data_IF_164226388188
#
_entry.id   IF_164226388188
#
_cell.length_a   1.000
_cell.length_b   1.000
_cell.length_c   1.000
_cell.angle_alpha   90.00
_cell.angle_beta   90.00
_cell.angle_gamma   90.00
#
_symmetry.space_group_name_H-M   'P 1'
#
loop_
_entity.id
_entity.type
_entity.pdbx_description
1 polymer ?
#
# COMPACT_ATOMS: atom_id res chain seq x y z
N UNK A 1 -2.79 24.78 -1.47
CA UNK A 1 -3.26 23.85 -1.63
C UNK A 1 -1.70 22.44 -1.14
N UNK A 2 -1.82 21.00 -1.51
CA UNK A 2 -1.33 20.46 -1.01
C UNK A 2 0.12 20.28 -2.11
N UNK A 3 1.43 20.41 -1.93
CA UNK A 3 2.72 20.75 -2.94
C UNK A 3 2.51 19.03 -4.05
N UNK A 4 2.83 19.67 -5.05
CA UNK A 4 2.70 18.46 -6.37
C UNK A 4 4.46 18.37 -6.30
N UNK A 5 4.62 17.10 -6.30
CA UNK A 5 5.78 16.57 -7.47
C UNK A 5 5.66 15.71 -8.51
N UNK A 6 6.59 15.80 -9.20
CA UNK A 6 6.61 14.66 -10.59
C UNK A 6 6.78 13.16 -10.18
N UNK A 7 6.18 13.08 -10.67
CA UNK A 7 6.22 11.02 -10.51
C UNK A 7 7.68 10.46 -11.47
N UNK A 8 8.12 9.66 -10.94
CA UNK A 8 9.27 8.60 -12.05
C UNK A 8 8.44 7.67 -12.61
N UNK A 9 9.46 7.37 -13.64
CA UNK A 9 8.68 5.91 -14.44
C UNK A 9 7.99 4.73 -13.58
N UNK A 10 8.45 4.76 -12.33
CA UNK A 10 7.79 3.81 -11.70
C UNK A 10 6.86 4.04 -10.45
N UNK A 11 6.20 3.10 -9.66
CA UNK A 11 5.67 3.82 -8.84
C UNK A 11 6.43 3.85 -7.51
N UNK A 12 7.03 3.10 -7.21
CA UNK A 12 8.25 3.35 -5.97
C UNK A 12 9.34 4.38 -6.32
N UNK A 13 9.54 4.36 -7.33
CA UNK A 13 10.34 6.26 -8.03
C UNK A 13 9.18 7.14 -7.65
N UNK A 14 8.18 7.06 -7.97
CA UNK A 14 7.46 8.08 -7.71
C UNK A 14 6.98 8.47 -6.06
N UNK A 15 6.80 7.25 -5.39
CA UNK A 15 6.57 7.50 -4.18
C UNK A 15 8.21 7.96 -3.54
N UNK A 16 8.83 7.34 -3.89
CA UNK A 16 10.33 7.99 -3.39
C UNK A 16 10.77 9.55 -3.82
N UNK A 17 9.99 9.73 -4.86
CA UNK A 17 10.00 11.42 -5.02
C UNK A 17 9.40 12.06 -4.36
N UNK A 18 7.97 11.71 -4.15
CA UNK A 18 7.33 12.10 -2.35
C UNK A 18 7.73 12.35 -1.33
N UNK A 19 8.24 11.40 -0.98
CA UNK A 19 9.04 11.08 0.41
C UNK A 19 9.88 12.33 0.32
N UNK A 20 11.06 12.01 -0.68
CA UNK A 20 11.97 12.87 -0.38
C UNK A 20 11.62 14.18 -0.34
N UNK A 21 10.33 14.99 -0.77
CA UNK A 21 9.68 16.33 -0.91
C UNK A 21 9.39 16.78 0.31
N UNK A 22 9.21 15.95 1.57
CA UNK A 22 8.91 15.46 2.27
C UNK A 22 9.71 15.74 3.47
N UNK A 23 10.97 15.86 3.38
CA UNK A 23 12.36 15.62 3.89
C UNK A 23 12.62 17.23 4.90
N UNK A 24 12.20 17.97 4.09
CA UNK A 24 12.67 19.46 4.97
C UNK A 24 11.87 19.82 6.06
N UNK A 25 10.59 19.11 6.02
CA UNK A 25 9.37 18.68 7.52
C UNK A 25 8.94 17.85 7.40
N UNK A 26 9.45 16.48 7.68
CA UNK A 26 8.92 15.28 7.57
C UNK A 26 7.37 15.57 8.67
N UNK A 27 6.92 14.67 8.47
CA UNK A 27 5.37 14.00 9.12
C UNK A 27 5.94 12.82 10.03
N UNK A 28 5.38 12.44 11.17
CA UNK A 28 5.67 11.38 12.20
C UNK A 28 5.65 10.18 11.10
N UNK A 29 4.20 10.08 10.40
CA UNK A 29 3.57 8.97 9.29
C UNK A 29 3.81 9.40 8.37
N UNK A 30 3.23 8.35 7.72
CA UNK A 30 3.06 8.59 5.91
C UNK A 30 2.06 7.37 5.61
N UNK A 31 1.19 7.86 4.97
CA UNK A 31 0.24 6.74 4.29
C UNK A 31 0.27 6.91 2.45
N UNK A 32 0.38 5.99 1.84
CA UNK A 32 0.95 5.67 0.19
C UNK A 32 -0.48 5.04 -0.31
N UNK A 33 -1.24 5.86 -1.14
CA UNK A 33 -2.49 5.40 -1.08
C UNK A 33 -2.65 5.40 -3.02
N UNK A 34 -3.15 4.66 -3.64
CA UNK A 34 -3.32 4.67 -4.95
C UNK A 34 -4.59 5.57 -5.49
N UNK A 35 -4.10 6.28 -6.20
CA UNK A 35 -5.15 7.30 -6.63
C UNK A 35 -6.76 6.62 -7.74
N UNK A 36 -6.47 5.59 -7.55
CA UNK A 36 -7.81 4.38 -8.73
C UNK A 36 -8.45 4.09 -7.64
N UNK A 37 -8.04 4.77 -6.05
CA UNK A 37 -9.21 4.04 -5.27
C UNK A 37 -9.22 4.79 -4.35
N UNK A 38 -10.91 5.77 -4.58
CA UNK A 38 -11.49 6.74 -4.50
C UNK A 38 -12.16 6.46 -3.26
N UNK A 39 -12.95 5.36 -3.07
CA UNK A 39 -14.00 5.13 -1.89
C UNK A 39 -12.87 4.54 -0.80
N UNK A 40 -12.12 4.85 -0.33
CA UNK A 40 -11.60 3.91 0.73
C UNK A 40 -12.29 4.52 2.03
N UNK A 41 -13.15 4.16 3.02
CA UNK A 41 -13.42 4.27 3.89
C UNK A 41 -13.04 5.12 5.27
N UNK A 42 -13.04 6.30 5.78
CA UNK A 42 -12.31 6.28 6.82
C UNK A 42 -11.80 5.26 7.90
N UNK A 43 -13.06 4.72 8.12
CA UNK A 43 -12.57 3.60 9.36
C UNK A 43 -10.96 2.81 8.71
N UNK A 44 -11.08 2.70 7.62
CA UNK A 44 -9.68 1.64 6.66
C UNK A 44 -8.51 2.65 7.71
N UNK A 45 -8.68 3.53 7.13
CA UNK A 45 -6.96 4.97 7.44
C UNK A 45 -6.97 4.75 8.96
N UNK A 46 -8.19 4.74 9.65
CA UNK A 46 -8.07 4.91 11.03
C UNK A 46 -7.03 3.42 11.64
N UNK A 47 -7.80 2.53 11.21
CA UNK A 47 -7.23 1.42 11.52
C UNK A 47 -6.03 1.09 11.19
N UNK A 48 -5.52 1.82 9.99
CA UNK A 48 -3.75 1.82 9.65
C UNK A 48 -3.40 2.89 9.98
N UNK A 49 -3.66 3.46 10.85
CA UNK A 49 -3.26 4.47 11.90
C UNK A 49 -3.22 3.84 13.07
N UNK A 50 -4.08 3.60 13.73
CA UNK A 50 -4.00 2.52 14.92
C UNK A 50 -2.94 1.82 15.38
N UNK A 51 -2.72 0.57 14.23
CA UNK A 51 -1.80 -0.43 14.05
C UNK A 51 -0.38 0.25 14.03
N UNK A 52 -0.36 1.48 13.70
CA UNK A 52 0.74 2.26 13.83
C UNK A 52 1.61 2.51 14.78
N UNK A 53 0.83 2.23 15.98
CA UNK A 53 0.35 2.46 17.42
C UNK A 53 1.68 1.75 18.01
N UNK A 54 1.99 0.62 17.41
CA UNK A 54 2.86 -0.83 17.74
C UNK A 54 3.30 -1.45 16.59
N UNK A 55 3.45 -1.21 15.57
CA UNK A 55 4.53 -1.63 14.45
C UNK A 55 4.91 -0.72 13.75
N UNK A 56 5.99 -0.79 12.80
CA UNK A 56 6.34 -0.29 12.28
C UNK A 56 6.16 0.25 10.57
N UNK A 57 5.09 -0.83 9.76
CA UNK A 57 4.80 -0.30 8.99
C UNK A 57 2.84 -1.47 9.40
N UNK A 58 1.91 -0.63 8.36
CA UNK A 58 0.65 -1.71 8.61
C UNK A 58 0.11 -1.40 7.11
N UNK A 59 -0.59 -2.15 6.82
CA UNK A 59 -1.53 -2.56 5.35
C UNK A 59 -3.03 -2.82 5.55
N UNK A 60 -4.01 -2.83 5.04
CA UNK A 60 -5.20 -3.26 4.51
C UNK A 60 -5.01 -4.35 3.55
N UNK A 61 -5.61 -5.71 3.82
CA UNK A 61 -5.65 -6.62 2.76
C UNK A 61 -6.75 -7.22 2.73
N UNK A 62 -7.27 -8.37 1.92
CA UNK A 62 -8.41 -9.12 1.11
C UNK A 62 -8.34 -10.19 1.01
N UNK A 63 -8.53 -11.64 1.86
CA UNK A 63 -8.30 -12.78 1.39
C UNK A 63 -7.99 -13.14 0.27
N UNK A 64 -7.59 -13.98 -0.12
CA UNK A 64 -7.80 -14.52 -1.55
C UNK A 64 -9.43 -15.39 -1.76
N UNK A 65 -9.52 -15.21 -2.15
CA UNK A 65 -11.10 -15.70 -2.67
C UNK A 65 -11.41 -16.64 -3.73
N UNK A 66 -10.58 -16.19 -4.79
CA UNK A 66 -10.39 -17.09 -6.25
C UNK A 66 -9.69 -18.04 -6.16
N UNK A 67 -9.50 -18.77 -7.28
CA UNK A 67 -8.81 -20.32 -7.48
C UNK A 67 -7.88 -19.36 -7.96
N UNK A 68 -6.46 -19.93 -7.39
CA UNK A 68 -5.03 -19.61 -8.01
C UNK A 68 -5.03 -20.92 -8.83
N UNK A 69 -4.22 -20.37 -9.88
CA UNK A 69 -3.30 -21.51 -10.59
C UNK A 69 -1.60 -20.85 -10.75
N UNK A 70 -0.58 -21.77 -11.23
CA UNK A 70 0.47 -21.93 -11.60
C UNK A 70 0.85 -21.90 -12.98
N UNK A 71 1.39 -21.48 -13.19
CA UNK A 71 1.88 -21.33 -14.78
C UNK A 71 2.71 -20.12 -15.35
N UNK A 72 3.04 -20.19 -16.67
CA UNK A 72 3.50 -18.53 -17.50
C UNK A 72 2.52 -18.67 -18.41
N UNK A 73 2.37 -19.07 -19.72
CA UNK A 73 1.68 -19.01 -20.73
C UNK A 73 0.47 -20.29 -20.95
N UNK A 74 1.26 -21.02 -19.85
CA UNK A 74 -0.03 -22.31 -19.94
C UNK A 74 -0.53 -22.24 -18.47
N UNK A 75 -1.52 -23.13 -18.13
CA UNK A 75 -1.30 -23.43 -15.99
C UNK A 75 -1.05 -25.38 -16.71
N UNK A 76 0.15 -24.77 -14.96
CA UNK A 76 0.93 -25.86 -14.69
C UNK A 76 0.17 -26.46 -13.60
N UNK A 77 -0.94 -26.20 -12.68
CA UNK A 77 -1.76 -26.50 -11.96
C UNK A 77 -2.23 -25.53 -11.05
N UNK A 78 -2.68 -25.95 -9.82
CA UNK A 78 -3.41 -24.79 -8.73
C UNK A 78 -2.56 -24.78 -7.54
N UNK A 79 -2.71 -23.58 -7.12
CA UNK A 79 -2.14 -23.17 -5.67
C UNK A 79 -3.34 -23.18 -4.55
N UNK A 80 -2.57 -23.18 -3.65
CA UNK A 80 -3.21 -23.26 -2.26
C UNK A 80 -3.36 -21.57 -1.77
N UNK A 81 -4.58 -21.25 -1.99
CA UNK A 81 -4.67 -20.10 -1.23
C UNK A 81 -5.06 -19.73 -0.26
N UNK A 82 -5.12 -20.22 0.72
CA UNK A 82 -4.93 -20.45 2.32
C UNK A 82 -3.79 -19.57 2.85
N UNK A 83 -3.81 -18.49 3.71
CA UNK A 83 -2.98 -17.61 4.09
C UNK A 83 -2.66 -16.93 3.23
N UNK A 84 -3.10 -16.35 1.88
CA UNK A 84 -2.87 -15.56 1.13
C UNK A 84 -3.70 -14.71 0.94
N UNK A 85 -3.19 -13.05 1.13
CA UNK A 85 -4.07 -12.04 1.16
C UNK A 85 -3.58 -10.69 -0.38
N UNK A 86 -4.55 -10.09 -0.39
CA UNK A 86 -4.40 -9.13 -1.56
C UNK A 86 -4.04 -7.58 -1.07
N UNK A 87 -2.73 -7.44 -0.61
CA UNK A 87 -2.54 -6.28 -0.25
C UNK A 87 -3.56 -5.00 -1.24
N UNK A 88 -4.36 -4.38 0.03
CA UNK A 88 -4.56 -2.68 -0.77
C UNK A 88 -3.94 -1.62 -0.01
N UNK A 89 -4.35 -0.34 -0.55
CA UNK A 89 -3.99 1.18 0.16
C UNK A 89 -5.21 1.45 0.34
N UNK A 90 -4.68 2.23 1.79
CA UNK A 90 -3.11 3.00 2.31
C UNK A 90 -2.78 1.80 2.74
N UNK A 91 -1.23 2.17 2.70
CA UNK A 91 -0.50 1.03 3.00
C UNK A 91 0.74 2.27 4.11
N UNK A 92 1.00 2.42 5.38
CA UNK A 92 1.13 3.04 6.50
C UNK A 92 2.73 2.40 6.71
N UNK A 93 3.34 3.77 7.28
CA UNK A 93 4.85 3.59 7.78
C UNK A 93 4.74 4.51 8.42
N UNK A 94 6.17 4.17 9.93
CA UNK A 94 6.63 5.65 10.65
C UNK A 94 7.25 6.05 9.34
N UNK A 95 7.44 7.58 9.16
CA UNK A 95 8.29 8.14 8.50
C UNK A 95 10.05 8.55 8.36
N UNK A 96 10.51 8.21 10.11
CA UNK A 96 11.56 8.43 10.68
C UNK A 96 12.34 7.18 10.75
#
# INVERSE_FOLDING_TARGET
GLPWVIGGATRSATVRAALESLAQDPPSRVLIHDAARPLVPRTVIAEVMRALDTHDAAAPALPVTDALWRGDSHVSGVHPREGLFRAQTPQGFDFA
#
